data_IF_309490145219
#
_entry.id   IF_309490145219
#
_cell.length_a   1.000
_cell.length_b   1.000
_cell.length_c   1.000
_cell.angle_alpha   90.00
_cell.angle_beta   90.00
_cell.angle_gamma   90.00
#
_symmetry.space_group_name_H-M   'P 1'
#
loop_
_entity.id
_entity.type
_entity.pdbx_description
1 polymer ?
#
# COMPACT_ATOMS: atom_id res chain seq x y z
N UNK A 1 -15.89 37.49 -13.20
CA UNK A 1 -15.07 36.38 -13.62
C UNK A 1 -15.46 35.39 -12.47
N UNK A 2 -15.81 33.84 -12.33
CA UNK A 2 -15.79 33.35 -11.07
C UNK A 2 -15.05 32.33 -11.26
N UNK A 3 -13.85 32.39 -10.61
CA UNK A 3 -12.88 31.39 -10.06
C UNK A 3 -13.45 30.29 -9.64
N UNK A 4 -13.71 29.09 -10.18
CA UNK A 4 -13.87 27.82 -10.12
C UNK A 4 -12.74 27.42 -9.14
N UNK A 5 -12.87 27.67 -7.61
CA UNK A 5 -11.62 26.87 -6.91
C UNK A 5 -11.83 25.12 -7.16
N UNK A 6 -10.93 24.95 -7.92
CA UNK A 6 -10.78 23.04 -8.20
C UNK A 6 -9.96 22.53 -6.99
N UNK A 7 -10.42 22.06 -5.95
CA UNK A 7 -9.56 21.07 -4.91
C UNK A 7 -9.47 19.74 -5.76
N UNK A 8 -8.66 20.01 -6.02
CA UNK A 8 -7.54 18.66 -6.45
C UNK A 8 -7.19 17.74 -5.17
N UNK A 9 -8.29 17.05 -4.43
CA UNK A 9 -7.61 16.36 -3.64
C UNK A 9 -7.17 15.16 -4.57
N UNK A 10 -5.79 14.95 -4.70
CA UNK A 10 -5.17 13.37 -4.47
C UNK A 10 -5.51 12.84 -3.64
N UNK A 11 -6.61 12.11 -3.60
CA UNK A 11 -6.98 10.70 -3.18
C UNK A 11 -6.12 9.73 -3.95
N UNK A 12 -4.56 9.53 -3.53
CA UNK A 12 -4.45 8.30 -4.14
C UNK A 12 -4.48 7.08 -3.60
N UNK A 13 -5.54 7.23 -4.10
CA UNK A 13 -6.70 5.15 -3.86
C UNK A 13 -5.20 4.28 -4.18
N UNK A 14 -4.59 3.85 -2.83
CA UNK A 14 -4.14 2.60 -3.40
C UNK A 14 -5.28 1.87 -3.81
N UNK A 15 -4.96 1.46 -5.29
CA UNK A 15 -5.72 0.49 -6.10
C UNK A 15 -4.47 -0.51 -6.42
N UNK A 16 -3.93 -0.73 -5.39
CA UNK A 16 -3.00 -2.20 -5.44
C UNK A 16 -4.51 -3.10 -6.85
N UNK A 17 -3.67 -3.12 -8.29
CA UNK A 17 -4.66 -4.12 -8.77
C UNK A 17 -5.27 -5.14 -8.63
N UNK A 18 -7.04 -4.75 -8.49
CA UNK A 18 -7.51 -5.92 -8.53
C UNK A 18 -8.37 -5.74 -9.51
N UNK A 19 -7.29 -7.38 -9.75
CA UNK A 19 -8.13 -7.80 -11.29
C UNK A 19 -7.97 -9.51 -10.94
N UNK A 20 -9.01 -9.93 -10.72
CA UNK A 20 -10.19 -11.11 -11.02
C UNK A 20 -8.82 -12.27 -11.01
N UNK A 21 -8.25 -12.91 -9.95
CA UNK A 21 -8.05 -13.93 -9.65
C UNK A 21 -9.35 -15.05 -9.79
N UNK A 22 -8.94 -16.13 -10.69
CA UNK A 22 -10.14 -17.60 -10.69
C UNK A 22 -10.27 -17.61 -9.08
N UNK A 23 -11.24 -17.95 -8.67
CA UNK A 23 -10.98 -18.63 -7.26
C UNK A 23 -10.18 -19.92 -6.93
N UNK A 24 -9.10 -19.25 -6.38
CA UNK A 24 -8.72 -20.03 -5.17
C UNK A 24 -8.82 -20.26 -3.88
N UNK A 25 -8.70 -21.19 -3.31
CA UNK A 25 -9.52 -20.88 -1.55
C UNK A 25 -8.85 -19.99 -0.83
N UNK A 26 -7.56 -19.74 -1.49
CA UNK A 26 -6.68 -18.63 -0.42
C UNK A 26 -6.03 -17.67 -1.64
N UNK A 27 -6.78 -17.00 -2.21
CA UNK A 27 -6.46 -15.85 -2.93
C UNK A 27 -6.68 -14.18 -1.47
N UNK A 28 -5.90 -14.53 -1.28
CA UNK A 28 -5.35 -13.02 -1.04
C UNK A 28 -6.41 -11.90 -0.34
N UNK A 29 -7.16 -11.89 0.62
CA UNK A 29 -7.69 -10.46 1.09
C UNK A 29 -7.06 -10.05 1.87
N UNK A 30 -6.70 -8.89 0.77
CA UNK A 30 -5.89 -7.99 1.41
C UNK A 30 -7.47 -6.85 2.45
N UNK A 31 -7.17 -6.85 3.48
CA UNK A 31 -8.00 -6.02 4.16
C UNK A 31 -8.88 -5.05 3.17
N UNK A 32 -10.01 -5.28 3.21
CA UNK A 32 -11.00 -4.27 2.21
C UNK A 32 -10.29 -2.45 2.65
N UNK A 33 -10.04 -1.86 1.56
CA UNK A 33 -9.98 -0.13 1.56
C UNK A 33 -10.72 0.31 2.38
N UNK A 34 -12.09 0.51 2.12
CA UNK A 34 -13.07 1.13 3.03
C UNK A 34 -12.31 0.71 4.71
N UNK A 35 -12.66 -0.49 4.86
CA UNK A 35 -12.31 -1.08 6.41
C UNK A 35 -10.84 -0.75 7.20
N UNK A 36 -9.74 -0.37 5.50
CA UNK A 36 -8.40 0.38 6.43
C UNK A 36 -8.77 1.46 6.71
N UNK A 37 -9.72 1.95 6.10
CA UNK A 37 -10.11 3.85 6.00
C UNK A 37 -11.07 3.85 7.27
N UNK A 38 -11.60 3.11 7.50
CA UNK A 38 -12.29 3.19 8.89
C UNK A 38 -11.23 3.23 10.27
N UNK A 39 -10.83 2.24 9.78
CA UNK A 39 -9.38 1.54 11.34
C UNK A 39 -8.68 3.67 11.03
N UNK A 40 -7.79 3.77 10.08
CA UNK A 40 -7.51 5.02 10.26
C UNK A 40 -8.31 6.02 10.71
N UNK A 41 -9.63 6.60 10.70
CA UNK A 41 -10.27 7.20 11.25
C UNK A 41 -10.92 7.05 12.72
N UNK A 42 -10.96 5.83 12.97
CA UNK A 42 -10.83 5.09 14.47
C UNK A 42 -9.57 5.70 14.81
N UNK A 43 -8.76 5.85 14.79
CA UNK A 43 -7.01 6.17 15.08
C UNK A 43 -6.82 7.64 15.63
N UNK A 44 -7.47 8.06 14.24
CA UNK A 44 -7.71 9.77 14.30
C UNK A 44 -8.31 9.88 15.41
N UNK A 45 -9.34 9.71 15.53
CA UNK A 45 -10.35 9.63 16.29
C UNK A 45 -9.96 9.95 17.80
N UNK A 46 -9.56 8.23 18.52
CA UNK A 46 -9.55 7.49 19.80
C UNK A 46 -7.73 8.15 19.92
N UNK A 47 -7.03 8.51 19.06
CA UNK A 47 -5.48 9.06 19.45
C UNK A 47 -4.99 8.42 20.17
N UNK A 48 -4.50 6.96 19.86
CA UNK A 48 -4.16 6.23 20.88
C UNK A 48 -2.92 5.97 20.97
N UNK A 49 -1.74 6.04 22.16
CA UNK A 49 -0.44 6.21 21.96
C UNK A 49 0.54 5.26 21.27
N UNK A 50 -0.20 4.08 21.47
CA UNK A 50 0.56 2.89 20.54
C UNK A 50 0.39 2.89 19.12
N UNK A 51 -0.44 3.45 18.99
CA UNK A 51 -0.79 3.86 16.78
C UNK A 51 0.52 4.78 16.83
N UNK A 52 0.63 5.63 17.64
CA UNK A 52 1.96 6.90 17.66
C UNK A 52 3.26 5.61 17.62
N UNK A 53 3.56 5.25 18.45
CA UNK A 53 4.77 4.58 18.13
C UNK A 53 4.62 3.41 17.27
N UNK A 54 4.14 2.59 16.83
CA UNK A 54 3.68 2.39 15.33
C UNK A 54 3.99 3.00 14.05
N UNK A 55 3.16 4.07 13.76
CA UNK A 55 3.33 5.15 12.65
C UNK A 55 5.15 5.50 12.70
N UNK A 56 5.56 5.81 13.89
CA UNK A 56 7.41 6.13 14.07
C UNK A 56 8.11 5.14 13.81
N UNK A 57 7.51 3.79 14.41
CA UNK A 57 8.54 2.83 14.09
C UNK A 57 8.24 2.09 12.38
N UNK A 58 7.23 2.43 11.99
CA UNK A 58 7.54 2.08 10.24
C UNK A 58 7.91 3.25 9.31
N UNK A 59 7.86 4.33 10.20
CA UNK A 59 8.49 5.81 9.39
C UNK A 59 10.11 5.15 9.57
N UNK A 60 10.38 4.78 10.64
CA UNK A 60 11.99 4.79 10.70
C UNK A 60 12.42 3.45 9.92
N UNK A 61 11.56 2.52 9.27
CA UNK A 61 11.72 1.45 8.64
C UNK A 61 11.98 1.49 7.37
N UNK A 62 11.03 2.72 6.96
CA UNK A 62 10.43 2.57 5.47
C UNK A 62 10.58 4.19 4.43
N UNK A 63 10.99 4.95 5.83
CA UNK A 63 11.53 6.70 5.55
C UNK A 63 11.84 7.33 6.54
N UNK A 64 12.78 6.92 7.39
CA UNK A 64 13.75 7.63 8.66
C UNK A 64 13.75 9.04 8.23
N UNK A 65 13.72 9.98 7.31
CA UNK A 65 13.73 11.34 7.24
C UNK A 65 12.74 12.08 7.68
N UNK A 66 11.30 11.15 7.20
CA UNK A 66 9.99 11.69 7.30
C UNK A 66 9.74 11.74 8.94
N UNK A 67 10.51 10.65 10.09
CA UNK A 67 10.14 10.77 11.43
C UNK A 67 10.09 12.87 11.87
N UNK A 68 11.26 13.26 11.70
CA UNK A 68 11.21 14.81 11.76
C UNK A 68 9.69 15.64 11.11
N UNK A 69 9.69 15.07 10.22
CA UNK A 69 8.40 16.12 9.52
C UNK A 69 6.95 15.46 10.26
N UNK A 70 6.99 14.05 10.27
CA UNK A 70 5.54 13.74 11.72
C UNK A 70 5.74 14.50 12.65
N UNK A 71 6.81 14.86 13.45
CA UNK A 71 6.90 15.53 14.43
C UNK A 71 6.77 16.88 14.17
N UNK A 72 6.46 17.63 13.10
CA UNK A 72 6.52 18.65 12.85
C UNK A 72 4.89 19.21 12.78
N UNK A 73 3.99 17.70 12.26
CA UNK A 73 2.79 18.30 12.24
C UNK A 73 2.11 18.60 13.45
N UNK A 74 3.05 17.48 14.70
CA UNK A 74 2.49 17.44 15.71
C UNK A 74 2.65 18.89 16.87
N UNK A 75 3.67 19.40 16.64
CA UNK A 75 4.75 20.76 17.26
C UNK A 75 3.58 21.93 16.57
N UNK A 76 2.84 21.90 15.26
CA UNK A 76 2.33 23.08 14.91
C UNK A 76 2.78 24.06 14.90
N UNK A 77 3.98 25.02 14.75
CA UNK A 77 4.71 26.60 14.92
C UNK A 77 4.11 27.52 15.75
N UNK A 78 4.65 26.92 16.99
CA UNK A 78 4.96 27.61 18.13
C UNK A 78 5.65 29.13 17.82
N UNK A 79 6.36 29.35 16.54
CA UNK A 79 7.46 29.84 15.94
C UNK A 79 7.15 30.89 14.72
N UNK A 80 6.48 32.01 15.49
CA UNK A 80 6.90 33.45 14.48
C UNK A 80 6.16 33.74 13.01
N UNK A 81 5.36 34.60 13.36
CA UNK A 81 4.87 35.61 12.35
C UNK A 81 4.42 35.00 11.08
N UNK A 82 2.75 36.23 10.87
CA UNK A 82 1.67 35.37 9.90
C UNK A 82 0.93 34.14 9.66
N UNK A 83 0.57 34.11 10.99
CA UNK A 83 -0.94 33.42 10.59
C UNK A 83 -1.84 33.84 10.55
N UNK A 84 -2.67 33.70 9.47
CA UNK A 84 -3.89 34.55 8.98
C UNK A 84 -4.84 34.23 10.12
N UNK A 85 -5.58 35.69 10.97
CA UNK A 85 -6.63 35.13 11.90
C UNK A 85 -8.00 34.70 11.14
N UNK A 86 -8.31 33.43 11.45
CA UNK A 86 -9.51 33.73 10.89
C UNK A 86 -10.51 33.97 11.74
N UNK A 87 -10.93 35.76 11.36
CA UNK A 87 -12.29 35.98 11.89
C UNK A 87 -13.48 35.51 11.01
N UNK A 88 -14.12 35.20 12.14
CA UNK A 88 -15.88 34.76 11.61
C UNK A 88 -16.67 35.22 12.83
N UNK A 89 -17.72 36.35 11.85
CA UNK A 89 -17.96 37.36 12.58
C UNK A 89 -17.51 38.66 12.89
N UNK A 90 -16.34 38.93 13.17
CA UNK A 90 -15.68 40.08 13.31
C UNK A 90 -14.64 39.98 14.92
N UNK A 91 -14.24 38.54 15.33
CA UNK A 91 -14.11 38.14 16.45
C UNK A 91 -12.59 36.94 16.29
N UNK A 92 -11.46 37.50 16.15
CA UNK A 92 -10.16 36.91 15.96
C UNK A 92 -10.69 35.60 16.90
N UNK A 93 -10.70 34.47 16.39
CA UNK A 93 -10.12 33.10 17.00
C UNK A 93 -8.85 32.73 17.03
N UNK A 94 -8.11 33.12 18.84
CA UNK A 94 -6.73 32.05 18.75
C UNK A 94 -7.58 30.38 19.23
N UNK A 95 -6.78 29.67 18.74
CA UNK A 95 -7.17 28.21 19.01
C UNK A 95 -7.54 27.52 17.78
N UNK A 96 -8.03 27.79 16.76
CA UNK A 96 -8.35 26.80 15.49
C UNK A 96 -7.07 25.94 14.96
N UNK A 97 -6.27 26.61 14.68
CA UNK A 97 -5.01 26.47 14.20
C UNK A 97 -3.84 25.03 14.67
N UNK A 98 -3.71 24.72 15.83
CA UNK A 98 -3.71 24.03 16.61
C UNK A 98 -4.47 23.09 16.89
N UNK A 99 -5.66 22.65 16.40
CA UNK A 99 -6.52 22.10 16.52
C UNK A 99 -6.82 20.66 14.94
N UNK A 100 -6.53 21.31 13.73
CA UNK A 100 -6.07 21.73 12.59
C UNK A 100 -4.94 20.29 12.24
N UNK A 101 -3.89 21.63 12.79
CA UNK A 101 -2.88 20.82 13.08
C UNK A 101 -2.33 19.16 13.49
N UNK A 102 -3.35 19.80 14.71
CA UNK A 102 -3.33 18.37 15.50
C UNK A 102 -4.41 17.26 15.15
N UNK A 103 -4.99 17.40 14.06
CA UNK A 103 -6.37 16.40 13.21
C UNK A 103 -4.97 15.62 11.77
N UNK A 104 -4.10 17.04 11.16
CA UNK A 104 -3.44 16.25 10.32
C UNK A 104 -2.13 15.67 10.66
N UNK A 105 -1.97 15.97 12.03
CA UNK A 105 -1.13 14.65 12.73
C UNK A 105 -1.52 13.30 13.18
N UNK A 106 -2.84 13.51 13.54
CA UNK A 106 -3.04 11.88 13.68
C UNK A 106 -3.84 11.45 12.65
N UNK A 107 -4.43 11.59 11.20
CA UNK A 107 -4.58 11.83 10.54
C UNK A 107 -3.30 11.02 9.59
N UNK A 108 -2.55 11.13 9.73
CA UNK A 108 -1.36 10.48 9.10
C UNK A 108 -0.51 9.47 10.29
N UNK A 109 -0.76 9.90 11.41
CA UNK A 109 -0.49 8.20 12.39
C UNK A 109 -1.62 7.67 12.14
N UNK A 110 -2.57 7.27 11.86
CA UNK A 110 -3.78 6.67 11.65
C UNK A 110 -3.50 5.82 10.60
N UNK A 111 -3.25 6.68 8.93
CA UNK A 111 -2.48 6.36 7.82
C UNK A 111 -1.33 5.20 8.21
N UNK A 112 -0.12 5.47 8.59
CA UNK A 112 0.97 4.82 8.92
C UNK A 112 0.98 3.49 9.68
N UNK A 113 0.13 3.66 10.56
CA UNK A 113 -0.36 2.71 11.28
C UNK A 113 -1.19 1.58 11.07
N UNK A 114 -2.28 1.90 9.68
CA UNK A 114 -2.83 0.54 9.09
C UNK A 114 -1.92 0.09 8.10
N UNK A 115 -0.85 0.96 6.96
CA UNK A 115 -0.01 0.54 6.13
C UNK A 115 0.95 -0.42 7.35
N UNK A 116 1.38 0.02 8.48
CA UNK A 116 2.13 -1.17 8.87
C UNK A 116 2.05 -1.86 8.92
N UNK A 117 0.30 -2.23 9.82
CA UNK A 117 -0.06 -3.67 9.95
C UNK A 117 -0.33 -3.93 8.91
N UNK A 118 -0.70 -3.99 7.66
CA UNK A 118 -0.38 -4.42 6.56
C UNK A 118 0.99 -5.10 6.34
N UNK A 119 1.55 -4.38 6.12
CA UNK A 119 3.23 -4.41 5.56
C UNK A 119 3.91 -6.15 6.92
N UNK A 120 3.15 -5.25 8.22
CA UNK A 120 3.31 -7.12 9.24
C UNK A 120 3.25 -8.00 8.18
N UNK A 121 1.51 -7.89 8.42
CA UNK A 121 0.95 -9.37 8.10
C UNK A 121 1.17 -9.94 6.88
N UNK A 122 1.72 -9.68 5.79
CA UNK A 122 2.37 -9.44 4.40
C UNK A 122 3.77 -10.30 4.75
N UNK A 123 4.36 -9.53 5.42
CA UNK A 123 5.82 -9.85 5.94
C UNK A 123 5.55 -11.48 6.46
N UNK A 124 5.50 -11.99 7.37
CA UNK A 124 4.63 -12.97 7.84
C UNK A 124 4.83 -14.20 6.47
N UNK A 125 4.07 -14.16 5.68
CA UNK A 125 3.59 -14.92 4.34
C UNK A 125 4.95 -14.46 3.04
N UNK A 126 4.73 -13.35 3.08
CA UNK A 126 5.99 -13.10 1.92
C UNK A 126 6.53 -11.54 2.30
N UNK A 127 8.31 -12.03 2.71
CA UNK A 127 9.08 -10.89 3.32
C UNK A 127 9.05 -10.10 2.03
N UNK A 128 9.57 -10.41 0.71
CA UNK A 128 9.87 -9.57 -0.50
C UNK A 128 8.99 -8.91 -0.78
N UNK A 129 7.67 -9.34 -1.05
CA UNK A 129 6.86 -8.58 -1.16
C UNK A 129 6.59 -7.15 -0.50
N UNK A 130 6.30 -8.00 1.10
CA UNK A 130 6.21 -6.88 2.57
C UNK A 130 7.67 -5.51 2.12
N UNK A 131 8.94 -5.96 1.97
CA UNK A 131 9.81 -5.02 1.53
C UNK A 131 9.38 -3.72 0.63
N UNK A 132 8.94 -4.41 -0.64
CA UNK A 132 8.12 -3.64 -1.65
C UNK A 132 7.33 -2.61 -1.38
N UNK A 133 6.24 -3.27 -1.08
CA UNK A 133 4.96 -2.60 -0.17
C UNK A 133 5.03 -1.56 1.09
N UNK A 134 6.26 -1.76 1.59
CA UNK A 134 6.53 -1.06 2.50
C UNK A 134 7.59 0.39 2.10
N UNK A 135 8.56 0.24 0.92
CA UNK A 135 8.96 1.16 0.03
C UNK A 135 8.31 2.10 -0.59
N UNK A 136 6.95 1.52 -1.01
CA UNK A 136 5.71 2.27 -1.54
C UNK A 136 5.03 3.22 -0.46
N UNK A 137 4.90 2.58 0.59
CA UNK A 137 4.12 3.00 1.70
C UNK A 137 4.94 4.41 1.86
N UNK A 138 6.16 4.06 2.18
CA UNK A 138 7.20 4.96 2.23
C UNK A 138 7.31 6.64 1.15
N UNK A 139 7.47 5.75 -0.02
CA UNK A 139 7.33 6.69 -1.21
C UNK A 139 5.71 7.89 -0.96
N UNK A 140 4.81 7.40 -0.85
CA UNK A 140 3.23 7.57 -0.37
C UNK A 140 3.37 8.99 0.61
N UNK A 141 4.17 8.67 1.37
CA UNK A 141 4.42 9.50 2.79
C UNK A 141 5.25 10.35 2.67
N UNK A 142 6.00 10.19 2.22
CA UNK A 142 7.13 11.76 1.25
C UNK A 142 5.97 12.37 0.36
N UNK A 143 5.52 11.76 -0.30
CA UNK A 143 4.78 12.90 -1.57
C UNK A 143 3.71 13.34 -0.74
N UNK A 144 2.95 13.10 0.05
CA UNK A 144 1.74 13.69 1.21
C UNK A 144 2.59 15.01 1.52
N UNK A 145 3.80 14.64 2.62
CA UNK A 145 4.89 15.86 3.43
C UNK A 145 5.27 16.83 2.55
N UNK A 146 5.49 16.47 1.11
CA UNK A 146 5.90 17.50 -0.06
C UNK A 146 4.52 17.99 -0.89
N UNK A 147 3.37 17.07 -0.42
CA UNK A 147 2.16 18.17 -1.01
C UNK A 147 1.70 19.02 -0.20
N UNK A 148 1.70 18.64 1.19
CA UNK A 148 1.46 19.81 2.39
C UNK A 148 2.82 20.91 2.27
N UNK A 149 4.40 20.94 2.09
CA UNK A 149 4.78 22.32 1.58
C UNK A 149 4.91 22.37 0.96
N UNK A 150 4.05 22.00 -0.82
CA UNK A 150 3.76 22.93 -1.80
C UNK A 150 2.21 23.82 -1.62
N UNK A 151 1.68 23.38 -0.66
CA UNK A 151 0.37 24.80 -0.28
C UNK A 151 0.85 25.81 0.69
N UNK A 152 1.81 25.69 1.10
CA UNK A 152 2.84 26.70 1.99
C UNK A 152 3.76 27.34 1.07
N UNK A 153 4.15 26.76 0.33
CA UNK A 153 5.60 27.06 -0.81
C UNK A 153 5.31 28.24 -1.57
N UNK A 154 6.08 29.64 -1.44
CA UNK A 154 6.53 30.79 -2.01
C UNK A 154 6.23 30.40 -3.94
N UNK A 155 6.00 30.82 -4.81
CA UNK A 155 5.78 31.22 -6.38
C UNK A 155 7.45 30.03 -6.42
N UNK A 156 8.47 30.73 -6.25
CA UNK A 156 9.81 30.45 -6.76
C UNK A 156 10.05 29.09 -6.33
N UNK A 157 9.46 28.27 -5.21
CA UNK A 157 9.98 26.72 -4.48
C UNK A 157 9.00 26.09 -5.20
N UNK A 158 7.69 26.50 -5.68
CA UNK A 158 7.17 25.38 -6.12
C UNK A 158 7.43 24.55 -6.94
N UNK A 159 7.98 25.09 -8.34
CA UNK A 159 8.97 24.28 -9.26
C UNK A 159 9.96 23.24 -8.80
N UNK A 160 9.90 23.48 -7.65
CA UNK A 160 11.30 22.61 -7.37
C UNK A 160 10.51 21.31 -6.51
N UNK A 161 9.54 21.63 -5.50
CA UNK A 161 8.44 20.89 -5.01
C UNK A 161 7.75 19.74 -5.71
N UNK A 162 7.26 20.42 -6.96
CA UNK A 162 6.62 19.68 -7.85
C UNK A 162 7.65 18.87 -8.65
N UNK A 163 9.16 18.99 -8.77
CA UNK A 163 9.89 17.95 -9.57
C UNK A 163 10.07 16.89 -8.30
N UNK A 164 10.14 17.19 -7.00
CA UNK A 164 10.51 15.87 -6.01
C UNK A 164 9.27 15.36 -6.60
N UNK A 165 7.69 15.39 -5.97
CA UNK A 165 6.78 14.97 -6.29
C UNK A 165 7.09 14.21 -7.38
N UNK A 166 6.95 14.54 -8.62
CA UNK A 166 7.01 14.00 -10.03
C UNK A 166 8.29 12.87 -9.69
N UNK A 167 9.78 12.83 -9.15
CA UNK A 167 9.96 11.24 -9.23
C UNK A 167 9.65 10.52 -7.95
N UNK A 168 8.99 10.73 -6.75
CA UNK A 168 8.16 10.06 -5.86
C UNK A 168 7.54 9.14 -6.35
N UNK A 169 6.74 9.48 -7.19
CA UNK A 169 5.49 8.94 -8.50
C UNK A 169 6.27 7.84 -8.92
N UNK A 170 6.87 8.47 -10.00
CA UNK A 170 8.04 7.91 -11.10
C UNK A 170 8.54 6.25 -10.19
N UNK A 171 9.21 6.38 -8.81
CA UNK A 171 10.31 5.28 -8.16
C UNK A 171 9.17 4.51 -7.58
N UNK A 172 7.56 5.27 -7.74
CA UNK A 172 6.42 4.04 -6.84
C UNK A 172 6.00 2.92 -8.10
N UNK A 173 5.80 3.93 -9.52
CA UNK A 173 5.24 2.98 -10.12
C UNK A 173 6.47 2.07 -10.55
N UNK A 174 7.79 2.34 -10.39
CA UNK A 174 8.65 1.50 -11.00
C UNK A 174 8.69 0.62 -9.90
N UNK A 175 8.51 0.45 -8.39
CA UNK A 175 8.31 -0.53 -7.71
C UNK A 175 6.87 -1.21 -7.52
N UNK A 176 5.71 -0.62 -8.46
CA UNK A 176 4.62 -1.03 -8.72
C UNK A 176 4.92 -2.20 -9.87
N UNK A 177 5.95 -1.87 -10.96
CA UNK A 177 5.90 -2.50 -12.08
C UNK A 177 6.43 -3.81 -11.83
N UNK A 178 7.93 -3.96 -10.55
CA UNK A 178 8.60 -5.13 -9.66
C UNK A 178 8.02 -5.96 -9.29
N UNK A 179 6.74 -5.48 -8.61
CA UNK A 179 5.39 -6.27 -7.66
C UNK A 179 5.06 -6.98 -8.94
N UNK A 180 4.30 -6.50 -10.29
CA UNK A 180 3.84 -7.38 -11.23
C UNK A 180 4.33 -8.00 -11.71
N UNK A 181 6.00 -7.61 -12.02
CA UNK A 181 7.40 -8.98 -12.66
C UNK A 181 7.30 -10.24 -12.07
N UNK A 182 7.11 -9.67 -10.32
CA UNK A 182 7.33 -11.26 -9.88
C UNK A 182 5.89 -11.72 -9.88
N UNK A 183 4.57 -11.24 -9.79
CA UNK A 183 3.28 -11.90 -9.76
C UNK A 183 3.35 -12.80 -10.80
N UNK A 184 3.64 -11.82 -11.84
CA UNK A 184 3.50 -13.08 -12.98
C UNK A 184 4.99 -14.29 -12.97
N UNK A 185 6.34 -13.85 -12.87
CA UNK A 185 7.42 -14.74 -12.37
C UNK A 185 6.81 -15.86 -11.25
N UNK A 186 5.91 -15.58 -10.59
CA UNK A 186 5.19 -17.00 -9.92
C UNK A 186 3.97 -17.69 -10.57
N UNK A 187 2.87 -16.84 -11.09
CA UNK A 187 1.77 -17.29 -11.87
C UNK A 187 2.62 -18.39 -13.09
N UNK A 188 3.66 -17.92 -13.66
CA UNK A 188 4.27 -19.02 -14.64
C UNK A 188 4.76 -19.92 -14.13
N UNK A 189 5.46 -20.19 -12.64
CA UNK A 189 5.82 -21.56 -12.13
C UNK A 189 4.61 -22.31 -11.97
N UNK A 190 3.64 -21.70 -10.95
CA UNK A 190 2.75 -22.28 -11.07
C UNK A 190 2.08 -23.35 -11.92
N UNK A 191 2.00 -22.65 -13.07
CA UNK A 191 1.97 -23.27 -14.62
C UNK A 191 2.75 -24.47 -14.91
N UNK A 192 3.68 -23.99 -14.67
CA UNK A 192 4.59 -25.15 -15.08
C UNK A 192 4.72 -26.25 -14.04
N UNK A 193 4.46 -26.00 -12.61
CA UNK A 193 4.19 -27.29 -12.01
C UNK A 193 2.66 -28.12 -12.27
N UNK A 194 1.80 -27.31 -12.81
CA UNK A 194 0.50 -28.02 -13.27
C UNK A 194 0.43 -28.58 -14.45
N UNK A 195 1.56 -28.14 -15.44
CA UNK A 195 1.89 -28.76 -16.83
C UNK A 195 2.77 -30.23 -16.49
N UNK A 196 3.66 -30.11 -16.03
CA UNK A 196 4.39 -31.67 -15.09
C UNK A 196 3.60 -32.68 -14.38
N UNK A 197 2.95 -32.13 -13.89
CA UNK A 197 2.03 -33.19 -13.50
C UNK A 197 0.51 -33.23 -13.91
N UNK A 198 0.14 -33.00 -15.11
CA UNK A 198 -0.45 -33.52 -15.98
C UNK A 198 0.07 -33.84 -16.93
N UNK A 199 1.32 -33.85 -17.59
CA UNK A 199 2.07 -34.60 -18.03
C UNK A 199 2.46 -36.63 -17.27
N UNK A 200 3.10 -36.17 -15.79
CA UNK A 200 3.07 -37.36 -15.34
C UNK A 200 1.80 -38.09 -14.99
N UNK A 201 0.53 -37.39 -14.79
CA UNK A 201 -0.84 -38.24 -14.80
C UNK A 201 -1.18 -38.96 -16.28
N UNK A 202 -0.76 -38.47 -17.72
CA UNK A 202 -0.67 -39.20 -18.62
C UNK A 202 0.55 -39.98 -18.58
N UNK A 203 1.43 -39.74 -18.77
CA UNK A 203 2.66 -40.92 -18.37
C UNK A 203 1.95 -42.43 -17.81
N UNK A 204 1.50 -42.22 -16.92
CA UNK A 204 1.07 -42.76 -15.80
C UNK A 204 -0.20 -43.52 -16.15
N UNK A 205 -1.40 -43.07 -16.76
CA UNK A 205 -2.11 -43.40 -17.85
C UNK A 205 -2.04 -44.43 -18.43
N UNK A 206 -0.86 -43.99 -19.34
CA UNK A 206 -0.54 -44.87 -20.56
C UNK A 206 0.03 -46.49 -20.32
N UNK A 207 1.24 -46.27 -18.92
CA UNK A 207 1.36 -47.20 -18.71
C UNK A 207 0.22 -48.46 -18.05
N UNK A 208 -0.60 -47.92 -17.50
CA UNK A 208 -1.66 -48.74 -16.86
C UNK A 208 -2.61 -48.91 -17.84
N UNK A 209 -2.83 -48.60 -19.31
CA UNK A 209 -3.64 -49.35 -20.17
C UNK A 209 -2.24 -50.23 -20.62
N UNK A 210 -1.35 -49.73 -20.94
CA UNK A 210 -0.36 -51.20 -21.52
C UNK A 210 -0.54 -52.49 -20.48
N UNK A 211 -0.42 -52.08 -19.27
CA UNK A 211 -0.48 -53.20 -18.55
C UNK A 211 -1.71 -53.74 -18.49
N UNK A 212 -3.19 -53.33 -18.60
CA UNK A 212 -3.97 -54.13 -18.35
C UNK A 212 -4.59 -54.53 -19.97
N UNK A 213 -3.92 -53.99 -20.95
CA UNK A 213 -4.06 -54.74 -22.65
C UNK A 213 -2.91 -56.34 -22.15
N UNK A 214 -1.70 -55.83 -21.79
CA UNK A 214 -1.29 -56.97 -21.69
C UNK A 214 -1.46 -58.36 -20.76
N UNK A 215 -2.05 -57.98 -19.85
CA UNK A 215 -2.87 -58.93 -18.75
C UNK A 215 -4.62 -59.47 -19.81
N UNK A 216 -5.00 -58.51 -20.04
CA UNK A 216 -6.32 -59.18 -21.25
C UNK A 216 -5.80 -60.43 -21.87
N UNK A 217 -4.74 -59.91 -23.09
CA UNK A 217 -4.13 -60.85 -23.96
C UNK A 217 -3.18 -62.09 -23.42
N UNK A 218 -2.59 -62.30 -22.04
CA UNK A 218 -2.20 -63.06 -21.71
C UNK A 218 -3.29 -63.98 -21.21
N UNK A 219 -4.42 -63.63 -20.77
CA UNK A 219 -5.50 -64.87 -20.09
C UNK A 219 -5.73 -64.90 -21.44
N UNK A 220 -6.10 -64.79 -22.50
CA UNK A 220 -7.15 -64.69 -23.49
C UNK A 220 -6.05 -66.38 -24.27
N UNK A 221 -4.72 -66.22 -23.65
CA UNK A 221 -3.69 -66.89 -24.45
C UNK A 221 -3.73 -68.93 -23.83
N UNK A 222 -4.11 -68.36 -22.13
CA UNK A 222 -4.10 -69.67 -21.39
C UNK A 222 -5.03 -70.66 -21.76
N UNK A 223 -4.20 -71.72 -22.20
CA UNK A 223 -4.83 -73.31 -22.29
C UNK A 223 -5.82 -73.69 -21.42
N UNK A 224 -6.85 -73.96 -21.32
CA UNK A 224 -7.96 -74.27 -20.45
C UNK A 224 -7.78 -75.70 -19.71
#
# INVERSE_FOLDING_TARGET
>A
MVARSVAFALGFTVAIAVRASTQEPNAQEMPNPQAMQMQAQRIMQERPREAEAAARAFLMLVAPSLVATLDSLKTGSISGENQPLIVVDGVPQPGLSGRWLGDQYWAEVGQLTVQFGMVQNLNRRDSVRAQLVGKMFGLEANARAQQRAYRSASESNRAAIRKQIEALITQHFDLEDQLRTREVADIERRLADVRAETQRRRDKRAEFIKFAVDDIIRDAIRPR
#
